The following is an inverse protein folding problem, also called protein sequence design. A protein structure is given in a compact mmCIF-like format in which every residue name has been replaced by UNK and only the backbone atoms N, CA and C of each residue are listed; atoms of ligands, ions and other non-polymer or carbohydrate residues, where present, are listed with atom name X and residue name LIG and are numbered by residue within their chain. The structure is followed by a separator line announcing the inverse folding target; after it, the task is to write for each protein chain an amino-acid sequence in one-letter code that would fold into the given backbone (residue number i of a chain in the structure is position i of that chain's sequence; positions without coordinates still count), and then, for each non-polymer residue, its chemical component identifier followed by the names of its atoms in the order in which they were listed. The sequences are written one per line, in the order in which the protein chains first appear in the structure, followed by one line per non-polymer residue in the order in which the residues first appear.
data_IF_170347152422
#
_entry.id   IF_170347152422
#
_cell.length_a   1.000
_cell.length_b   1.000
_cell.length_c   1.000
_cell.angle_alpha   90.00
_cell.angle_beta   90.00
_cell.angle_gamma   90.00
#
_symmetry.space_group_name_H-M   'P 1'
#
loop_
_entity.id
_entity.type
_entity.pdbx_description
1 polymer ?
#
# COMPACT_ATOMS: atom_id res chain seq x y z
N UNK A 1 -8.26 20.20 -8.37
CA UNK A 1 -6.92 19.78 -7.50
C UNK A 1 -6.63 18.52 -7.31
N UNK A 2 -5.59 17.75 -7.39
CA UNK A 2 -5.38 15.93 -7.35
C UNK A 2 -5.15 16.00 -5.85
N UNK A 3 -4.61 16.83 -5.19
CA UNK A 3 -4.04 16.76 -3.83
C UNK A 3 -4.70 17.78 -3.18
N UNK A 4 -4.75 18.24 -2.14
CA UNK A 4 -4.95 19.61 -1.24
C UNK A 4 -3.72 20.46 -0.69
N UNK A 5 -2.61 19.24 -0.48
CA UNK A 5 -1.16 20.03 0.09
C UNK A 5 0.22 18.84 -0.47
N UNK A 6 0.92 19.70 -1.27
CA UNK A 6 1.94 18.98 -1.74
C UNK A 6 2.90 18.30 -1.01
N UNK A 7 2.98 18.23 0.98
CA UNK A 7 3.12 18.13 1.88
C UNK A 7 2.48 16.54 1.97
N UNK A 8 1.19 16.33 2.00
CA UNK A 8 0.24 15.08 2.05
C UNK A 8 0.75 14.14 0.74
N UNK A 9 0.68 14.74 -0.72
CA UNK A 9 0.92 14.17 -1.37
C UNK A 9 2.63 13.66 -1.59
N UNK A 10 3.34 13.99 -0.94
CA UNK A 10 4.67 13.77 -0.99
C UNK A 10 5.06 12.52 0.49
N UNK A 11 4.14 13.05 1.33
CA UNK A 11 3.99 11.73 2.33
C UNK A 11 3.55 10.72 2.13
N UNK A 12 2.61 10.25 1.12
CA UNK A 12 2.10 9.56 0.41
C UNK A 12 2.81 8.86 -0.52
N UNK A 13 3.78 9.25 -0.89
CA UNK A 13 4.91 8.49 -1.60
C UNK A 13 5.89 7.85 -0.97
N UNK A 14 5.86 8.42 0.18
CA UNK A 14 7.11 7.68 1.36
C UNK A 14 6.43 6.33 1.50
N UNK A 15 4.95 6.56 2.29
CA UNK A 15 4.12 5.30 2.67
C UNK A 15 3.73 4.23 1.51
N UNK A 16 3.62 4.71 -0.09
CA UNK A 16 3.31 3.65 -0.56
C UNK A 16 4.26 3.40 -0.96
N UNK A 17 5.79 3.47 -1.08
CA UNK A 17 6.82 3.25 -1.64
C UNK A 17 7.02 2.09 -0.65
N UNK A 18 7.17 2.61 0.24
CA UNK A 18 7.47 1.27 1.80
C UNK A 18 6.76 0.15 1.53
N UNK A 19 5.18 0.70 1.46
CA UNK A 19 4.41 -0.53 1.95
C UNK A 19 4.84 -1.36 0.34
N UNK A 20 4.91 -0.44 -1.14
CA UNK A 20 5.16 -1.70 -2.30
C UNK A 20 6.28 -2.22 -2.05
N UNK A 21 7.15 -2.00 -1.46
CA UNK A 21 8.90 -2.59 -1.21
C UNK A 21 8.11 -4.17 -0.46
N UNK A 22 7.30 -3.81 0.63
CA UNK A 22 6.92 -4.82 1.81
C UNK A 22 6.68 -5.96 0.88
N UNK A 23 5.53 -5.50 0.02
CA UNK A 23 4.67 -6.44 -0.53
C UNK A 23 5.29 -7.34 -1.95
N UNK A 24 6.23 -6.48 -2.25
CA UNK A 24 7.31 -7.36 -3.36
C UNK A 24 8.42 -8.21 -2.38
N UNK A 25 8.51 -8.03 -1.32
CA UNK A 25 9.00 -8.93 -0.38
C UNK A 25 7.89 -10.44 0.45
N UNK A 26 6.65 -10.29 0.14
CA UNK A 26 5.77 -11.29 0.59
C UNK A 26 5.96 -11.64 -1.28
N UNK A 27 6.16 -11.33 -2.22
CA UNK A 27 5.94 -11.76 -3.34
C UNK A 27 6.89 -12.87 -3.69
N UNK A 28 8.45 -12.93 -2.59
CA UNK A 28 9.86 -13.53 -2.53
C UNK A 28 9.30 -14.50 -2.07
N UNK A 29 8.12 -15.16 -1.17
CA UNK A 29 8.19 -16.83 -0.49
C UNK A 29 8.58 -17.66 -1.73
N UNK A 30 8.37 -17.89 -3.05
CA UNK A 30 8.47 -19.25 -4.02
C UNK A 30 8.05 -17.91 -5.43
N UNK A 31 8.71 -17.03 -5.78
CA UNK A 31 8.11 -16.60 -7.23
C UNK A 31 9.12 -17.75 -8.34
N UNK A 32 8.33 -17.83 -9.47
CA UNK A 32 9.10 -18.41 -10.83
C UNK A 32 10.24 -17.23 -10.76
N UNK A 33 11.58 -18.27 -11.61
CA UNK A 33 12.48 -17.85 -11.44
C UNK A 33 12.65 -16.36 -12.04
N UNK A 34 12.11 -16.33 -13.70
CA UNK A 34 11.58 -14.53 -14.35
C UNK A 34 11.50 -13.84 -13.45
N UNK A 35 10.62 -14.24 -12.22
CA UNK A 35 10.01 -12.64 -11.72
C UNK A 35 11.06 -12.25 -10.76
N UNK A 36 11.92 -13.05 -10.04
CA UNK A 36 12.90 -12.40 -9.03
C UNK A 36 13.93 -11.03 -9.40
N UNK A 37 14.19 -10.58 -10.43
CA UNK A 37 14.76 -9.60 -10.95
C UNK A 37 13.68 -8.64 -11.03
N UNK A 38 12.69 -8.79 -11.66
CA UNK A 38 11.81 -7.75 -11.64
C UNK A 38 11.41 -7.37 -10.26
N UNK A 39 10.75 -8.70 -9.10
CA UNK A 39 10.71 -8.48 -7.91
C UNK A 39 11.78 -7.09 -7.39
N UNK A 40 12.92 -7.81 -7.27
CA UNK A 40 14.32 -6.82 -6.52
C UNK A 40 14.13 -5.49 -7.24
N UNK A 41 14.04 -5.17 -8.65
CA UNK A 41 13.51 -3.96 -9.07
C UNK A 41 12.39 -3.35 -8.71
N UNK A 42 11.82 -3.78 -9.09
CA UNK A 42 10.56 -3.31 -7.58
C UNK A 42 10.56 -2.82 -6.41
N UNK A 43 10.90 -3.71 -5.90
CA UNK A 43 11.62 -3.01 -4.05
C UNK A 43 12.16 -1.67 -4.34
N UNK A 44 13.18 -2.05 -4.94
CA UNK A 44 14.50 -0.87 -4.72
C UNK A 44 13.84 0.51 -5.55
N UNK A 45 13.25 0.17 -6.21
CA UNK A 45 12.54 1.33 -6.99
C UNK A 45 11.43 2.09 -6.06
N UNK A 46 10.92 0.80 -5.37
CA UNK A 46 9.62 1.69 -4.83
C UNK A 46 10.88 2.10 -2.85
N UNK A 47 12.02 1.50 -2.92
CA UNK A 47 12.54 2.53 -1.55
C UNK A 47 12.74 3.75 -2.12
N UNK A 48 13.70 3.62 -3.62
CA UNK A 48 13.76 5.47 -3.74
C UNK A 48 12.38 6.19 -3.78
N UNK A 49 11.37 5.30 -4.51
CA UNK A 49 10.03 6.28 -4.27
C UNK A 49 10.10 6.95 -2.90
N UNK A 50 10.08 6.60 -1.92
CA UNK A 50 10.01 6.36 -0.98
C UNK A 50 11.05 7.47 0.16
N UNK A 51 12.52 7.67 -0.55
CA UNK A 51 13.32 7.98 0.31
C UNK A 51 13.06 9.40 -0.84
N UNK A 52 12.66 9.56 -1.74
CA UNK A 52 12.77 11.05 -2.61
C UNK A 52 11.51 11.53 -2.30
N UNK A 53 10.28 10.91 -2.06
CA UNK A 53 9.05 11.28 -1.36
C UNK A 53 9.69 12.42 0.85
N UNK A 54 10.07 11.63 0.69
CA UNK A 54 10.83 12.01 2.09
C UNK A 54 11.55 13.01 1.98
N UNK A 55 12.37 12.99 0.83
CA UNK A 55 13.16 14.35 1.00
C UNK A 55 12.22 15.72 0.69
N UNK A 56 11.19 15.32 -0.27
CA UNK A 56 10.60 16.21 -0.62
C UNK A 56 9.82 17.05 0.80
N UNK A 57 8.85 15.84 1.19
CA UNK A 57 7.94 16.27 2.81
C UNK A 57 8.47 17.03 4.02
N UNK A 58 10.25 16.50 3.69
CA UNK A 58 10.99 16.90 4.97
C UNK A 58 10.92 18.55 4.22
N UNK A 59 10.92 18.78 3.08
CA UNK A 59 11.33 20.34 2.49
C UNK A 59 9.70 20.87 2.82
N UNK A 60 8.74 20.48 2.93
CA UNK A 60 7.84 21.24 2.56
C UNK A 60 6.86 20.86 4.11
N UNK A 61 7.91 20.54 4.88
CA UNK A 61 7.38 20.15 6.82
C UNK A 61 6.93 21.70 7.41
N UNK A 62 6.93 22.76 6.77
CA UNK A 62 6.48 23.44 7.16
C UNK A 62 4.95 24.38 6.59
N UNK A 63 4.25 23.63 5.48
CA UNK A 63 3.85 23.56 4.39
C UNK A 63 2.22 23.37 5.44
N UNK A 64 1.23 23.76 4.45
CA UNK A 64 -0.37 23.04 5.19
C UNK A 64 -0.35 21.49 4.85
N UNK A 65 -1.67 20.52 5.81
CA UNK A 65 -1.32 19.12 5.81
C UNK A 65 -3.16 19.24 6.22
N UNK A 66 -3.72 18.40 5.84
CA UNK A 66 -4.82 17.69 5.88
C UNK A 66 -5.08 17.39 7.29
N UNK A 67 -3.85 17.12 8.40
CA UNK A 67 -3.62 16.41 9.02
C UNK A 67 -3.75 17.95 10.85
N UNK A 68 -5.23 17.79 11.16
CA UNK A 68 -5.37 18.67 12.33
C UNK A 68 -5.32 17.70 13.49
N UNK A 69 -6.10 18.11 15.15
CA UNK A 69 -5.96 17.84 15.78
C UNK A 69 -6.98 16.45 15.88
N UNK A 70 -8.38 16.93 15.08
CA UNK A 70 -9.51 16.04 14.77
C UNK A 70 -9.28 14.60 14.04
N UNK A 71 -8.46 15.63 13.02
CA UNK A 71 -7.93 14.57 11.76
C UNK A 71 -6.74 13.71 12.22
N UNK A 72 -5.83 14.12 12.52
CA UNK A 72 -5.19 12.97 13.26
C UNK A 72 -5.38 11.83 14.27
N UNK A 73 -6.35 12.36 15.17
CA UNK A 73 -7.28 11.86 15.93
C UNK A 73 -7.73 10.36 15.37
N UNK A 74 -8.69 10.61 14.29
CA UNK A 74 -9.38 9.67 13.30
C UNK A 74 -8.61 9.03 12.68
N UNK A 75 -7.99 9.71 12.16
CA UNK A 75 -6.64 9.09 11.55
C UNK A 75 -5.98 7.22 12.46
N UNK A 76 -5.42 7.71 13.64
CA UNK A 76 -5.39 7.26 14.67
C UNK A 76 -6.30 6.07 14.48
N UNK A 77 -7.35 5.98 15.10
CA UNK A 77 -8.36 5.14 14.88
C UNK A 77 -8.73 4.60 13.72
N UNK A 78 -8.84 4.75 12.81
CA UNK A 78 -8.78 4.00 11.16
C UNK A 78 -7.53 3.32 11.42
N UNK A 79 -6.54 3.32 11.32
CA UNK A 79 -5.28 2.75 11.53
C UNK A 79 -5.51 1.86 12.33
N UNK A 80 -5.77 2.12 13.77
CA UNK A 80 -6.05 1.35 15.05
C UNK A 80 -6.64 0.11 14.77
N UNK A 81 -7.73 0.04 14.17
CA UNK A 81 -9.06 -0.54 13.66
C UNK A 81 -8.13 -1.41 12.59
N UNK A 82 -7.86 -0.86 11.47
CA UNK A 82 -6.76 -1.78 10.55
C UNK A 82 -5.90 -2.80 10.62
N UNK A 83 -4.90 -2.12 12.13
CA UNK A 83 -3.97 -3.09 12.17
C UNK A 83 -4.90 -4.42 13.44
N UNK A 84 -5.69 -3.94 14.56
CA UNK A 84 -6.29 -4.65 14.82
C UNK A 84 -6.98 -5.88 14.24
N UNK A 85 -7.38 -5.38 12.96
CA UNK A 85 -8.26 -6.62 11.82
C UNK A 85 -7.39 -7.62 11.14
N UNK A 86 -6.38 -6.72 11.33
CA UNK A 86 -5.30 -7.18 9.95
C UNK A 86 -4.54 -8.61 11.32
N UNK A 87 -4.46 -8.06 12.48
CA UNK A 87 -3.58 -9.06 13.56
C UNK A 87 -4.71 -10.07 13.53
N UNK A 88 -6.01 -9.67 14.20
CA UNK A 88 -6.49 -10.73 14.72
C UNK A 88 -6.99 -12.17 13.26
N UNK A 89 -7.26 -11.19 12.33
CA UNK A 89 -7.80 -12.48 11.40
C UNK A 89 -6.54 -13.33 10.97
N UNK A 90 -5.20 -12.63 11.07
CA UNK A 90 -4.20 -13.31 10.49
C UNK A 90 -3.58 -14.30 11.69
N UNK A 91 -3.63 -14.08 13.11
CA UNK A 91 -3.69 -14.99 13.81
C UNK A 91 -4.93 -16.23 13.88
N UNK A 92 -6.66 -15.84 13.62
CA UNK A 92 -7.05 -16.86 13.27
C UNK A 92 -6.64 -17.60 12.31
N UNK A 93 -6.33 -17.20 11.08
CA UNK A 93 -6.07 -17.77 9.97
C UNK A 93 -4.64 -18.76 10.24
N UNK A 94 -3.79 -18.61 11.14
CA UNK A 94 -2.57 -19.17 11.37
C UNK A 94 -2.87 -20.28 12.46
N UNK A 95 -3.95 -19.75 13.53
CA UNK A 95 -4.49 -20.72 14.13
C UNK A 95 -5.66 -22.42 13.71
N UNK A 96 -6.15 -21.83 12.56
CA UNK A 96 -6.62 -22.87 11.71
C UNK A 96 -6.01 -22.92 10.60
N UNK A 97 -4.47 -23.37 10.51
CA UNK A 97 -3.49 -24.03 9.78
C UNK A 97 -4.28 -23.20 7.92
N UNK A 98 -4.28 -22.08 8.09
CA UNK A 98 -4.47 -21.33 6.79
C UNK A 98 -4.10 -20.56 6.35
N UNK A 99 -2.51 -20.45 6.26
CA UNK A 99 -1.30 -19.41 6.82
C UNK A 99 -1.26 -18.68 5.38
N UNK A 100 -1.06 -19.55 4.42
CA UNK A 100 -1.68 -19.65 2.77
C UNK A 100 -2.42 -18.21 2.26
N UNK A 101 -3.36 -17.80 2.93
CA UNK A 101 -3.75 -17.15 2.86
C UNK A 101 -3.99 -15.50 3.37
N UNK A 102 -3.06 -15.63 4.55
CA UNK A 102 -3.29 -14.21 5.44
C UNK A 102 -2.23 -12.79 4.51
N UNK A 103 -1.59 -13.32 3.64
CA UNK A 103 -0.88 -12.29 2.27
C UNK A 103 -2.74 -11.87 1.95
N UNK A 104 -3.43 -12.49 1.47
CA UNK A 104 -4.95 -11.91 1.04
C UNK A 104 -5.85 -11.05 1.67
N UNK A 105 -6.27 -12.13 3.16
CA UNK A 105 -6.75 -11.65 4.29
C UNK A 105 -6.14 -9.86 4.89
N UNK A 106 -4.18 -9.94 4.51
CA UNK A 106 -3.93 -8.71 5.13
C UNK A 106 -3.89 -7.57 3.87
N UNK A 107 -4.26 -7.79 2.72
CA UNK A 107 -4.46 -7.02 1.30
C UNK A 107 -6.09 -6.41 1.38
N UNK A 108 -6.90 -7.49 1.79
CA UNK A 108 -8.35 -7.06 1.62
C UNK A 108 -8.04 -6.03 3.09
N UNK A 109 -7.78 -6.39 4.04
CA UNK A 109 -7.92 -5.01 5.67
C UNK A 109 -7.38 -3.92 5.04
N UNK A 110 -6.10 -3.58 4.63
CA UNK A 110 -5.34 -2.46 3.59
C UNK A 110 -6.65 -2.12 2.76
N UNK A 111 -7.22 -3.02 1.91
CA UNK A 111 -7.40 -2.07 0.52
C UNK A 111 -8.85 -1.26 1.17
N UNK A 112 -9.94 -2.30 2.04
CA UNK A 112 -10.87 -1.54 2.43
C UNK A 112 -10.16 -0.40 3.74
N UNK A 113 -9.57 -0.67 4.24
CA UNK A 113 -9.04 0.96 5.20
C UNK A 113 -8.49 2.25 4.56
N UNK A 114 -7.79 1.59 3.11
CA UNK A 114 -7.23 2.88 2.51
C UNK A 114 -8.96 4.19 1.97
N UNK A 115 -9.70 3.18 1.91
CA UNK A 115 -11.29 3.96 1.60
C UNK A 115 -11.34 5.35 2.52
N UNK A 116 -11.83 5.26 4.11
CA UNK A 116 -11.81 5.97 5.07
C UNK A 116 -10.26 7.15 5.13
N UNK A 117 -9.14 6.11 4.46
CA UNK A 117 -7.69 7.07 4.43
C UNK A 117 -8.16 8.30 3.73
N UNK A 118 -8.55 7.81 2.28
CA UNK A 118 -8.89 8.88 1.19
C UNK A 118 -9.43 9.80 1.63
N UNK A 119 -10.80 9.55 2.24
CA UNK A 119 -11.97 10.63 2.86
C UNK A 119 -11.20 11.55 3.64
N UNK A 120 -10.24 10.91 4.76
CA UNK A 120 -9.81 11.68 5.78
C UNK A 120 -8.59 12.65 5.42
N UNK A 121 -7.64 12.65 4.13
CA UNK A 121 -7.11 13.38 3.72
C UNK A 121 -6.95 14.04 1.96
N UNK A 122 -8.58 13.84 1.80
CA UNK A 122 -9.35 14.06 0.90
C UNK A 122 -8.31 14.15 -0.51
N UNK A 123 -7.88 12.91 -0.76
CA UNK A 123 -6.84 12.43 -1.82
C UNK A 123 -7.42 11.10 -2.65
N UNK A 124 -8.18 11.81 -3.81
CA UNK A 124 -9.00 10.89 -4.25
C UNK A 124 -8.50 9.67 -5.14
N UNK A 125 -6.99 9.72 -5.41
CA UNK A 125 -5.80 9.15 -5.97
C UNK A 125 -5.63 7.44 -4.85
N UNK A 126 -6.48 7.68 -3.70
CA UNK A 126 -6.39 6.62 -2.72
C UNK A 126 -7.68 5.81 -2.77
N UNK A 127 -9.10 6.37 -3.16
CA UNK A 127 -9.61 5.65 -3.61
C UNK A 127 -9.59 4.94 -4.82
N UNK A 128 -8.87 4.90 -5.68
CA UNK A 128 -8.46 3.95 -6.86
C UNK A 128 -7.60 3.39 -6.50
N UNK A 129 -6.60 3.52 -5.77
CA UNK A 129 -5.57 2.33 -4.92
C UNK A 129 -6.54 1.37 -4.18
N UNK A 130 -7.19 1.91 -2.85
CA UNK A 130 -8.00 1.16 -2.34
C UNK A 130 -8.91 -0.03 -3.09
N UNK A 131 -9.55 0.46 -4.07
CA UNK A 131 -10.31 -0.36 -5.38
C UNK A 131 -9.92 -1.67 -5.71
N UNK A 132 -8.33 -1.06 -6.34
CA UNK A 132 -7.33 -1.47 -6.76
C UNK A 132 -6.62 -3.02 -5.62
N UNK A 133 -6.61 -2.47 -4.74
CA UNK A 133 -5.85 -3.27 -3.55
C UNK A 133 -6.80 -4.45 -2.99
N UNK A 134 -7.98 -4.03 -3.00
CA UNK A 134 -9.05 -5.02 -2.80
C UNK A 134 -9.64 -6.35 -3.93
N UNK A 135 -9.57 -5.64 -5.16
CA UNK A 135 -9.78 -6.32 -6.17
C UNK A 135 -8.63 -7.33 -6.51
N UNK A 136 -7.23 -7.34 -6.34
CA UNK A 136 -6.18 -7.73 -5.92
C UNK A 136 -6.60 -9.03 -4.71
N UNK A 137 -6.94 -8.40 -3.55
CA UNK A 137 -6.68 -9.43 -2.55
C UNK A 137 -7.87 -10.28 -3.07
N UNK A 138 -9.17 -10.18 -3.45
CA UNK A 138 -9.91 -10.88 -3.62
C UNK A 138 -9.91 -11.92 -4.98
N UNK A 139 -8.91 -11.38 -5.93
CA UNK A 139 -8.60 -12.29 -7.27
C UNK A 139 -7.75 -13.31 -6.96
N UNK A 140 -6.51 -12.67 -6.17
CA UNK A 140 -5.47 -13.89 -5.47
C UNK A 140 -5.35 -15.07 -5.56
N UNK A 141 -6.94 -15.43 -4.86
CA UNK A 141 -6.96 -17.10 -4.42
C UNK A 141 -7.02 -18.09 -5.55
N UNK A 142 -8.06 -17.12 -6.80
CA UNK A 142 -8.57 -17.90 -7.87
C UNK A 142 -7.52 -17.96 -8.76
N UNK A 143 -6.59 -16.63 -8.92
CA UNK A 143 -5.15 -16.26 -9.95
C UNK A 143 -4.26 -17.42 -9.53
N UNK A 144 -4.01 -17.54 -8.09
CA UNK A 144 -2.71 -18.45 -7.51
C UNK A 144 -2.93 -19.92 -7.99
N UNK A 145 -4.14 -20.39 -7.36
CA UNK A 145 -4.50 -21.63 -8.44
C UNK A 145 -4.74 -22.36 -9.38
N UNK A 146 -5.39 -21.06 -10.45
CA UNK A 146 -5.40 -21.29 -11.67
C UNK A 146 -3.82 -21.59 -12.40
N UNK A 147 -2.76 -20.92 -11.79
CA UNK A 147 -1.38 -20.75 -12.04
C UNK A 147 -0.62 -21.53 -11.83
N UNK A 148 -1.16 -22.42 -10.57
CA UNK A 148 -0.36 -23.15 -9.60
C UNK A 148 1.37 -22.45 -8.96
N UNK A 149 0.61 -20.96 -8.48
CA UNK A 149 1.43 -20.21 -7.26
C UNK A 149 1.12 -20.01 -5.94
N UNK A 150 1.84 -19.65 -5.12
CA UNK A 150 1.38 -19.28 -4.34
C UNK A 150 0.81 -17.91 -3.84
N UNK A 151 -0.56 -17.71 -3.38
CA UNK A 151 -0.99 -16.46 -3.02
C UNK A 151 -0.22 -15.59 -2.96
N UNK A 152 0.36 -15.18 -1.91
CA UNK A 152 1.57 -14.43 -1.53
C UNK A 152 1.82 -13.91 -2.66
N UNK A 153 2.36 -14.84 -3.58
CA UNK A 153 2.61 -14.30 -4.87
C UNK A 153 2.24 -13.51 -5.52
N UNK A 154 0.97 -14.01 -5.62
CA UNK A 154 0.22 -13.21 -6.69
C UNK A 154 -0.33 -11.66 -6.22
N UNK A 155 -0.47 -12.15 -4.57
CA UNK A 155 -1.35 -10.34 -3.62
C UNK A 155 0.15 -9.62 -3.37
N UNK A 156 1.48 -10.15 -3.23
CA UNK A 156 2.56 -9.47 -3.36
C UNK A 156 2.92 -8.53 -4.39
N UNK A 157 3.22 -9.52 -5.42
CA UNK A 157 3.18 -8.47 -6.58
C UNK A 157 2.18 -7.78 -7.59
N UNK A 158 0.76 -7.95 -7.18
CA UNK A 158 -0.27 -6.97 -7.55
C UNK A 158 -0.60 -5.91 -6.53
N UNK A 159 -0.25 -6.00 -4.98
CA UNK A 159 -0.38 -4.78 -4.67
C UNK A 159 1.02 -4.45 -4.17
N UNK A 160 2.23 -4.69 -4.17
CA UNK A 160 3.35 -4.10 -4.95
C UNK A 160 3.58 -3.23 -6.16
N UNK A 161 2.80 -3.63 -7.12
CA UNK A 161 2.71 -2.62 -8.29
C UNK A 161 1.61 -1.70 -8.12
N UNK A 162 0.36 -1.98 -7.73
CA UNK A 162 -0.40 -1.04 -7.37
C UNK A 162 0.09 0.21 -6.43
N UNK A 163 0.63 0.02 -5.50
CA UNK A 163 1.13 0.99 -4.34
C UNK A 163 2.77 1.52 -5.07
N UNK A 164 3.28 0.71 -5.85
CA UNK A 164 4.32 1.48 -6.48
C UNK A 164 4.02 2.59 -7.31
N UNK A 165 2.98 2.35 -8.19
CA UNK A 165 2.14 3.16 -9.67
C UNK A 165 1.93 4.72 -8.99
N UNK A 166 1.02 4.73 -7.28
CA UNK A 166 0.42 5.27 -6.62
C UNK A 166 1.58 5.99 -6.05
N UNK A 167 2.83 5.40 -5.46
CA UNK A 167 3.97 6.08 -4.91
C UNK A 167 4.59 7.29 -6.15
N UNK A 168 4.94 6.67 -7.68
CA UNK A 168 5.47 7.06 -8.26
C UNK A 168 4.29 8.21 -8.87
N UNK A 169 2.91 7.90 -8.79
CA UNK A 169 2.03 9.18 -9.09
C UNK A 169 2.19 10.48 -8.08
N UNK A 170 1.82 10.02 -7.19
CA UNK A 170 1.97 10.77 -5.93
C UNK A 170 3.21 11.75 -5.73
N UNK A 171 4.38 10.76 -5.93
CA UNK A 171 5.66 11.84 -6.12
C UNK A 171 5.61 13.24 -7.17
N UNK A 172 5.49 12.26 -8.40
CA UNK A 172 5.03 13.71 -9.57
C UNK A 172 4.30 14.49 -9.38
N UNK A 173 3.20 14.38 -9.02
CA UNK A 173 2.01 15.16 -8.22
C UNK A 173 2.59 16.05 -7.61
N UNK A 174 3.00 15.50 -6.43
CA UNK A 174 3.90 16.47 -5.92
C UNK A 174 5.14 17.62 -6.18
N UNK A 175 5.76 16.82 -7.16
CA UNK A 175 7.10 17.71 -7.94
C UNK A 175 6.15 19.07 -8.96
N UNK A 176 5.18 19.07 -10.02
CA UNK A 176 4.37 19.52 -10.43
C UNK A 176 3.11 19.95 -10.53
N UNK A 177 2.47 19.39 -9.60
CA UNK A 177 0.86 19.67 -9.52
C UNK A 177 0.57 20.84 -8.49
N UNK A 178 1.84 21.36 -8.08
CA UNK A 178 1.60 22.98 -7.31
C UNK A 178 2.14 23.82 -7.65
#
# INVERSE_FOLDING_TARGET
MIALHVRDAAATAVIFGFFASSWYGWAQEAPPPAWRKLLATGSITAILMAVAGGLLAWRHWSDGTAFDADTSRTFGIVVGIEFGLAGIGAGILAALRRSELISAWIALVVGVHLFPVAELIDYPLIHVVAALITLVALAAIPVARSRSLKVSAVVGVGAGSVLLAAAVSSLVIALVGY
#
